data_IF_928552016825
#
_entry.id   IF_928552016825
#
_cell.length_a   1.000
_cell.length_b   1.000
_cell.length_c   1.000
_cell.angle_alpha   90.00
_cell.angle_beta   90.00
_cell.angle_gamma   90.00
#
_symmetry.space_group_name_H-M   'P 1'
#
loop_
_entity.id
_entity.type
_entity.pdbx_description
1 polymer ?
#
# COMPACT_ATOMS: atom_id res chain seq x y z
N UNK A 1 -9.89 -10.98 17.54
CA UNK A 1 -8.95 -10.89 16.20
C UNK A 1 -8.83 -11.38 15.08
N UNK A 2 -8.35 -10.92 13.89
CA UNK A 2 -8.36 -11.38 12.67
C UNK A 2 -6.64 -11.35 12.09
N UNK A 3 -6.44 -12.08 11.52
CA UNK A 3 -5.19 -13.52 11.11
C UNK A 3 -5.26 -13.53 9.39
N UNK A 4 -3.95 -12.95 8.94
CA UNK A 4 -4.29 -14.07 7.55
C UNK A 4 -2.94 -14.30 7.43
N UNK A 5 -2.57 -15.44 6.13
CA UNK A 5 -1.66 -16.30 5.76
C UNK A 5 -1.01 -15.18 5.15
N UNK A 6 0.21 -14.76 5.49
CA UNK A 6 1.36 -14.19 4.85
C UNK A 6 2.56 -14.44 4.85
N UNK A 7 3.83 -13.80 3.88
CA UNK A 7 5.35 -14.23 4.52
C UNK A 7 5.51 -12.65 4.92
N UNK A 8 5.96 -12.56 6.19
CA UNK A 8 6.28 -11.60 7.33
C UNK A 8 7.14 -11.01 6.72
N UNK A 9 8.03 -11.43 5.85
CA UNK A 9 9.22 -10.44 5.46
C UNK A 9 8.91 -9.64 3.67
N UNK A 10 7.90 -10.41 3.48
CA UNK A 10 7.42 -9.68 2.04
C UNK A 10 6.48 -8.93 2.25
N UNK A 11 5.73 -9.00 3.39
CA UNK A 11 4.56 -7.72 3.95
C UNK A 11 5.33 -6.51 3.60
N UNK A 12 6.24 -7.10 5.40
CA UNK A 12 7.36 -5.84 5.80
C UNK A 12 7.84 -5.23 4.66
N UNK A 13 8.78 -5.92 3.57
CA UNK A 13 9.16 -5.25 2.16
C UNK A 13 7.77 -4.34 1.91
N UNK A 14 6.41 -4.65 1.22
CA UNK A 14 5.86 -4.63 1.11
C UNK A 14 5.29 -2.35 1.76
N UNK A 15 5.28 -2.88 3.49
CA UNK A 15 4.75 -1.80 3.63
C UNK A 15 6.19 -0.47 3.68
N UNK A 16 7.01 -1.24 4.09
CA UNK A 16 8.34 -0.26 3.77
C UNK A 16 8.38 0.28 2.55
N UNK A 17 8.06 -0.41 1.20
CA UNK A 17 8.13 0.47 0.00
C UNK A 17 6.92 1.34 -0.23
N UNK A 18 5.78 1.40 0.37
CA UNK A 18 5.04 2.31 0.33
C UNK A 18 5.37 3.12 1.39
N UNK A 19 5.82 2.94 2.54
CA UNK A 19 6.21 4.39 3.70
C UNK A 19 7.37 5.16 3.06
N UNK A 20 8.69 4.28 1.78
CA UNK A 20 9.53 4.93 1.52
C UNK A 20 8.97 5.46 0.53
N UNK A 21 8.08 5.49 -0.87
CA UNK A 21 7.54 5.82 -1.39
C UNK A 21 6.35 7.70 -1.16
N UNK A 22 5.82 7.54 0.06
CA UNK A 22 5.22 8.32 0.74
C UNK A 22 6.22 9.23 1.15
N UNK A 23 7.04 9.38 1.70
CA UNK A 23 8.07 9.87 2.70
C UNK A 23 9.14 10.67 1.40
N UNK A 24 9.50 9.84 0.28
CA UNK A 24 9.89 10.62 -1.05
C UNK A 24 9.56 11.52 -1.36
N UNK A 25 7.87 11.54 -1.52
CA UNK A 25 6.85 12.39 -2.29
C UNK A 25 7.09 13.72 -1.45
N UNK A 26 6.61 13.43 0.21
CA UNK A 26 6.73 14.32 0.21
C UNK A 26 7.79 15.68 0.28
N UNK A 27 9.19 14.57 0.84
CA UNK A 27 10.46 15.76 0.71
C UNK A 27 10.36 15.88 -0.43
N UNK A 28 10.10 15.59 -1.99
CA UNK A 28 10.76 16.11 -2.99
C UNK A 28 9.70 17.33 -3.60
N UNK A 29 8.47 17.59 -2.97
CA UNK A 29 7.60 18.42 -2.58
C UNK A 29 7.37 19.31 -1.90
N UNK A 30 8.41 19.59 -0.90
CA UNK A 30 8.53 20.70 0.11
C UNK A 30 7.12 20.55 1.08
N UNK A 31 6.71 19.70 1.19
CA UNK A 31 5.59 19.63 2.12
C UNK A 31 5.58 20.29 3.24
N UNK A 32 4.85 20.96 3.22
CA UNK A 32 4.86 21.61 5.19
C UNK A 32 3.95 21.08 5.95
N UNK A 33 5.03 20.44 7.23
CA UNK A 33 3.80 19.51 8.19
C UNK A 33 3.78 18.46 7.56
N UNK A 34 4.29 17.54 6.73
CA UNK A 34 4.53 16.85 5.87
C UNK A 34 3.89 15.51 6.99
N UNK A 35 2.90 15.08 6.92
CA UNK A 35 2.37 13.12 7.59
C UNK A 35 1.50 12.06 6.94
N UNK A 36 1.71 10.99 7.34
CA UNK A 36 1.60 9.74 6.68
C UNK A 36 0.52 9.53 7.91
N UNK A 37 -0.29 8.71 7.59
CA UNK A 37 -1.55 8.12 8.32
C UNK A 37 -1.67 6.72 7.85
N UNK A 38 -1.40 5.38 8.65
CA UNK A 38 -1.84 4.16 8.47
C UNK A 38 -3.11 3.94 9.13
N UNK A 39 -4.24 3.51 9.37
CA UNK A 39 -5.13 2.75 9.08
C UNK A 39 -5.77 1.38 9.46
N UNK A 40 -6.01 0.67 9.93
CA UNK A 40 -6.12 -0.61 9.70
C UNK A 40 -7.45 -0.98 10.08
N UNK A 41 -8.68 -1.59 8.90
CA UNK A 41 -9.71 -1.78 9.35
C UNK A 41 -9.86 -3.36 8.98
N UNK A 42 -11.46 -3.83 9.16
CA UNK A 42 -11.75 -5.14 8.73
C UNK A 42 -13.17 -4.88 8.00
N UNK A 43 -13.22 -5.99 6.64
CA UNK A 43 -14.26 -5.27 5.40
C UNK A 43 -14.46 -6.66 4.54
N UNK A 44 -15.74 -6.98 4.16
CA UNK A 44 -16.07 -7.45 3.54
C UNK A 44 -15.03 -9.30 3.70
N UNK A 45 -15.08 -9.81 4.88
CA UNK A 45 -14.09 -10.77 4.75
C UNK A 45 -12.09 -10.58 4.63
N UNK A 46 -11.73 -9.16 4.48
CA UNK A 46 -10.70 -8.46 4.03
C UNK A 46 -9.87 -7.73 5.17
N UNK A 47 -9.06 -7.82 5.30
CA UNK A 47 -8.34 -6.88 6.17
C UNK A 47 -7.52 -5.83 5.24
N UNK A 48 -8.36 -4.53 5.10
CA UNK A 48 -7.89 -3.59 4.62
C UNK A 48 -6.37 -2.48 5.70
N UNK A 49 -5.58 -2.68 4.88
CA UNK A 49 -4.37 -1.90 5.25
C UNK A 49 -4.14 -0.46 4.64
N UNK A 50 -4.87 0.64 5.06
CA UNK A 50 -4.35 2.00 4.48
C UNK A 50 -3.24 3.05 4.82
N UNK A 51 -3.05 3.35 3.77
CA UNK A 51 -1.78 4.38 4.12
C UNK A 51 -2.19 6.12 3.31
N UNK A 52 -2.23 7.18 3.72
CA UNK A 52 -2.61 8.09 2.96
C UNK A 52 -1.56 9.13 4.25
N UNK A 53 -0.99 9.86 2.71
CA UNK A 53 -0.43 11.11 2.71
C UNK A 53 -0.87 12.64 2.77
N UNK A 54 -0.54 13.54 2.65
CA UNK A 54 -0.91 15.18 2.59
C UNK A 54 -0.01 15.56 1.79
N UNK A 55 0.37 14.91 0.60
CA UNK A 55 1.67 15.48 0.14
C UNK A 55 0.72 15.90 -1.75
N UNK A 56 0.99 16.02 -2.81
CA UNK A 56 0.28 16.55 -3.83
C UNK A 56 -0.48 15.54 -4.68
N UNK A 57 -0.39 14.07 -4.03
CA UNK A 57 -1.15 12.76 -4.77
C UNK A 57 -0.53 11.93 -5.42
N UNK A 58 -0.76 10.94 -5.97
CA UNK A 58 -0.85 10.42 -7.56
C UNK A 58 -1.07 11.67 -8.90
N UNK A 59 -0.01 11.45 -9.61
CA UNK A 59 0.01 12.22 -10.64
C UNK A 59 -1.62 11.85 -11.91
N UNK A 60 -2.16 12.94 -12.61
CA UNK A 60 -3.08 12.86 -13.16
C UNK A 60 -2.87 12.02 -14.58
N UNK A 61 -2.53 10.55 -14.21
CA UNK A 61 -2.52 9.22 -14.98
C UNK A 61 -3.90 8.21 -15.04
N UNK A 62 -3.58 7.12 -15.94
CA UNK A 62 -4.12 5.80 -15.44
C UNK A 62 -3.15 5.14 -14.05
N UNK A 63 -4.12 4.95 -13.31
CA UNK A 63 -3.39 4.45 -11.62
C UNK A 63 -3.08 2.88 -12.02
N UNK A 64 -3.41 2.77 -12.97
CA UNK A 64 -3.28 1.05 -13.35
C UNK A 64 -1.93 1.34 -14.46
N UNK A 65 -1.41 2.50 -15.18
CA UNK A 65 0.37 2.49 -14.79
C UNK A 65 0.98 2.78 -13.95
N UNK A 66 0.82 3.05 -13.25
CA UNK A 66 2.04 3.54 -11.70
C UNK A 66 2.16 1.92 -11.25
N UNK A 67 1.73 0.78 -11.21
CA UNK A 67 1.96 -0.24 -11.05
C UNK A 67 2.55 -1.23 -12.03
N UNK A 68 2.88 -0.27 -13.29
CA UNK A 68 3.63 -1.25 -14.34
C UNK A 68 5.29 -1.22 -13.70
N UNK A 69 6.49 -1.58 -14.07
CA UNK A 69 7.27 -1.71 -13.60
C UNK A 69 8.18 -0.67 -14.69
N UNK A 70 8.85 0.50 -14.22
CA UNK A 70 10.15 1.31 -14.78
C UNK A 70 8.90 2.18 -14.51
N UNK A 71 7.99 2.65 -13.89
CA UNK A 71 7.18 3.85 -14.38
C UNK A 71 6.78 4.97 -13.13
N UNK A 72 7.64 5.75 -13.19
CA UNK A 72 7.95 6.44 -11.75
C UNK A 72 8.02 8.18 -12.84
N UNK A 73 7.18 9.01 -11.52
CA UNK A 73 7.04 10.56 -11.64
C UNK A 73 8.43 11.35 -10.89
N UNK A 74 9.34 9.99 -10.03
CA UNK A 74 10.11 10.92 -8.76
C UNK A 74 11.29 11.06 -9.70
N UNK A 75 12.27 11.83 -9.26
CA UNK A 75 13.60 12.21 -9.91
C UNK A 75 14.76 11.04 -9.48
N UNK A 76 14.18 10.53 -8.09
CA UNK A 76 15.45 9.54 -7.90
C UNK A 76 14.49 7.86 -7.96
N UNK A 77 13.38 8.04 -7.78
CA UNK A 77 12.04 6.70 -8.47
C UNK A 77 12.85 5.56 -9.29
N UNK A 78 12.87 4.41 -9.24
CA UNK A 78 13.42 3.72 -10.22
C UNK A 78 12.06 3.04 -10.79
N UNK A 79 10.73 3.32 -10.34
CA UNK A 79 9.49 3.09 -11.10
C UNK A 79 9.16 1.34 -10.63
N UNK A 80 9.87 0.79 -9.70
CA UNK A 80 9.71 -0.62 -9.20
C UNK A 80 9.16 -0.67 -8.33
N UNK A 81 8.59 0.34 -7.25
CA UNK A 81 8.40 0.29 -5.53
C UNK A 81 6.57 -0.49 -5.83
N UNK A 82 5.48 0.07 -6.59
CA UNK A 82 4.22 0.03 -6.91
C UNK A 82 3.92 -1.62 -7.11
N UNK A 83 5.02 -1.91 -7.72
CA UNK A 83 4.54 -2.83 -9.28
C UNK A 83 4.93 -4.09 -8.09
N UNK A 84 6.50 -3.95 -7.42
CA UNK A 84 6.60 -4.62 -6.37
C UNK A 84 5.61 -5.50 -5.36
N UNK A 85 5.04 -3.78 -4.86
CA UNK A 85 3.71 -4.55 -3.99
C UNK A 85 2.75 -4.77 -4.64
N UNK A 86 2.39 -4.67 -5.56
CA UNK A 86 1.20 -5.18 -5.90
C UNK A 86 1.28 -6.93 -6.33
N UNK A 87 2.24 -7.12 -6.47
CA UNK A 87 3.14 -8.91 -6.90
C UNK A 87 2.98 -9.16 -5.56
N UNK A 88 3.29 -8.78 -4.74
CA UNK A 88 3.47 -9.21 -3.39
C UNK A 88 2.25 -9.65 -2.68
N UNK A 89 0.83 -8.22 -2.74
CA UNK A 89 -0.72 -8.52 -3.05
C UNK A 89 -1.17 -9.56 -3.62
N UNK A 90 -0.77 -9.98 -4.88
CA UNK A 90 -1.42 -10.82 -5.95
C UNK A 90 -0.69 -12.30 -5.10
N UNK A 91 0.34 -12.35 -4.67
CA UNK A 91 0.86 -13.43 -4.11
C UNK A 91 0.32 -14.12 -3.11
N UNK A 92 -0.63 -13.09 -2.05
CA UNK A 92 -1.00 -13.50 -0.99
C UNK A 92 -2.51 -13.65 -1.24
N UNK A 93 -3.17 -13.48 -2.30
CA UNK A 93 -4.01 -13.47 -2.83
C UNK A 93 -5.83 -12.50 -2.54
N UNK A 94 -4.51 -11.50 -1.93
CA UNK A 94 -5.04 -9.84 -1.85
C UNK A 94 -4.88 -8.73 -3.01
N UNK A 95 -5.22 -7.68 -2.86
CA UNK A 95 -5.16 -6.48 -3.92
C UNK A 95 -4.51 -5.26 -3.62
N UNK A 96 -4.35 -4.61 -4.03
CA UNK A 96 -3.68 -3.22 -3.69
C UNK A 96 -4.96 -2.08 -4.36
N UNK A 97 -5.37 -1.21 -4.20
CA UNK A 97 -5.95 0.08 -4.54
C UNK A 97 -5.39 1.15 -4.57
N UNK A 98 -5.16 1.96 -5.45
CA UNK A 98 -4.10 3.48 -5.26
C UNK A 98 -5.67 4.47 -5.31
N UNK A 99 -5.79 5.73 -4.73
CA UNK A 99 -6.77 6.82 -4.77
C UNK A 99 -5.60 7.85 -4.27
N UNK A 100 -7.00 9.15 -3.97
CA UNK A 100 -7.05 10.23 -3.51
C UNK A 100 -7.00 10.26 -2.07
N UNK A 101 -6.37 10.80 -1.14
CA UNK A 101 -6.69 10.92 0.33
C UNK A 101 -8.18 11.85 0.46
N UNK A 102 -8.25 12.22 1.38
CA UNK A 102 -9.12 13.80 2.03
C UNK A 102 -8.12 14.63 1.99
N UNK A 103 -8.48 15.50 1.10
CA UNK A 103 -7.30 16.65 1.08
C UNK A 103 -6.26 16.58 0.17
N UNK A 104 -6.19 15.63 -0.65
CA UNK A 104 -5.72 15.78 -2.35
C UNK A 104 -4.45 14.61 -1.96
N UNK A 105 -3.65 14.28 -0.67
CA UNK A 105 -3.00 13.53 -1.02
C UNK A 105 -2.90 12.01 -1.57
N UNK A 106 -1.61 11.05 -1.73
CA UNK A 106 -2.31 10.06 -2.31
C UNK A 106 -2.30 9.04 -1.14
N UNK A 107 -3.16 7.79 -1.59
CA UNK A 107 -3.67 6.98 -1.05
C UNK A 107 -3.70 5.60 -1.51
N UNK A 108 -3.12 4.61 -0.35
CA UNK A 108 -2.85 3.11 -1.08
C UNK A 108 -3.71 2.33 0.11
N UNK A 109 -4.57 1.53 -0.68
CA UNK A 109 -5.15 0.42 0.08
C UNK A 109 -4.65 -0.60 0.10
N UNK A 110 -4.18 -1.79 0.90
CA UNK A 110 -3.81 -3.26 0.56
C UNK A 110 -4.90 -4.28 1.47
N UNK A 111 -5.48 -4.98 0.67
CA UNK A 111 -6.30 -6.21 1.43
C UNK A 111 -6.03 -7.42 1.30
N UNK A 112 -6.13 -7.83 2.47
CA UNK A 112 -5.69 -9.34 2.73
C UNK A 112 -6.52 -10.46 2.57
N UNK A 113 -7.01 -11.31 3.09
CA UNK A 113 -7.98 -12.34 2.96
C UNK A 113 -7.89 -12.29 4.57
N UNK A 114 -9.08 -12.69 5.19
CA UNK A 114 -9.23 -13.00 6.70
C UNK A 114 -9.26 -14.45 6.75
N UNK A 115 -8.28 -14.93 7.49
CA UNK A 115 -8.16 -16.57 7.75
C UNK A 115 -8.65 -16.60 9.54
N UNK A 116 -9.54 -17.49 10.01
CA UNK A 116 -9.92 -17.86 10.95
C UNK A 116 -8.94 -19.17 11.35
N UNK A 117 -8.52 -19.09 12.42
CA UNK A 117 -8.16 -20.59 13.06
C UNK A 117 -8.91 -21.23 13.86
N UNK A 118 -8.75 -22.57 13.50
CA UNK A 118 -9.64 -23.38 14.34
C UNK A 118 -8.95 -23.62 15.89
N UNK A 119 -9.77 -23.69 16.83
CA UNK A 119 -9.38 -24.57 18.21
C UNK A 119 -7.89 -25.06 17.65
N UNK A 120 -7.78 -25.79 16.81
CA UNK A 120 -6.32 -26.66 16.79
C UNK A 120 -5.70 -26.17 15.80
N UNK A 121 -5.77 -24.25 15.97
CA UNK A 121 -4.89 -23.90 15.42
C UNK A 121 -4.45 -24.07 13.57
N UNK A 122 -5.83 -24.84 13.07
CA UNK A 122 -6.19 -24.70 11.82
C UNK A 122 -6.12 -23.78 11.42
N UNK A 123 -6.50 -23.01 9.72
CA UNK A 123 -6.47 -21.93 8.89
C UNK A 123 -7.78 -22.26 8.23
N UNK A 124 -8.90 -21.60 8.68
CA UNK A 124 -10.35 -21.98 7.49
C UNK A 124 -10.52 -20.93 6.74
#
# INVERSE_FOLDING_TARGET
DYTTICDAGLVRQALTNLLQNAKDSLQEHHVAAPAIRISMASEDDMIAITLADNGPGFPEMDLGKLLEPYVTTRQKGTGLGLAIVSKIMEDHGGNMQLGKADGGGALVCLKFPIHTTTRNGKII
#
